data_IF_895622920892
#
_entry.id   IF_895622920892
#
_cell.length_a   1.000
_cell.length_b   1.000
_cell.length_c   1.000
_cell.angle_alpha   90.00
_cell.angle_beta   90.00
_cell.angle_gamma   90.00
#
_symmetry.space_group_name_H-M   'P 1'
#
loop_
_entity.id
_entity.type
_entity.pdbx_description
1 polymer ?
#
# COMPACT_ATOMS: atom_id res chain seq x y z
N UNK A 1 -15.34 11.47 -7.29
CA UNK A 1 -14.23 10.88 -8.61
C UNK A 1 -14.86 9.65 -8.60
N UNK A 2 -15.27 9.26 -9.81
CA UNK A 2 -16.07 8.29 -10.17
C UNK A 2 -15.21 7.09 -10.17
N UNK A 3 -15.43 5.78 -9.74
CA UNK A 3 -14.85 4.15 -10.15
C UNK A 3 -14.48 4.27 -11.25
N UNK A 4 -13.16 3.65 -11.38
CA UNK A 4 -12.60 3.35 -12.98
C UNK A 4 -12.99 1.65 -12.62
N UNK A 5 -14.47 1.44 -12.75
CA UNK A 5 -14.74 0.03 -12.96
C UNK A 5 -13.93 -0.79 -14.24
N UNK A 6 -13.09 -1.62 -13.80
CA UNK A 6 -13.08 -2.83 -14.77
C UNK A 6 -13.32 -3.56 -15.34
N UNK A 7 -14.20 -3.78 -16.43
CA UNK A 7 -14.70 -5.11 -17.68
C UNK A 7 -13.69 -6.11 -17.18
N UNK A 8 -13.91 -7.00 -16.54
CA UNK A 8 -13.14 -8.55 -16.81
C UNK A 8 -13.31 -8.98 -18.18
N UNK A 9 -12.35 -8.62 -19.02
CA UNK A 9 -12.29 -9.87 -20.12
C UNK A 9 -10.89 -11.18 -20.04
N UNK A 10 -11.48 -12.01 -19.29
CA UNK A 10 -11.03 -13.53 -19.25
C UNK A 10 -11.64 -14.66 -18.43
N UNK A 11 -11.24 -15.48 -19.42
CA UNK A 11 -11.91 -17.29 -19.89
C UNK A 11 -11.29 -17.87 -18.87
N UNK A 12 -11.78 -19.01 -17.61
CA UNK A 12 -11.20 -19.70 -17.49
C UNK A 12 -12.54 -21.56 -17.18
N UNK A 13 -13.48 -21.05 -18.19
CA UNK A 13 -14.71 -22.09 -19.08
C UNK A 13 -14.90 -21.78 -20.50
N UNK A 14 -14.47 -22.88 -20.89
CA UNK A 14 -15.21 -22.19 -22.43
C UNK A 14 -16.47 -23.05 -22.65
N UNK A 15 -17.06 -21.94 -22.17
CA UNK A 15 -18.88 -21.53 -22.51
C UNK A 15 -19.05 -20.17 -23.42
N UNK A 16 -18.99 -20.55 -24.51
CA UNK A 16 -19.11 -19.80 -25.34
C UNK A 16 -20.94 -19.04 -25.76
N UNK A 17 -21.49 -19.59 -24.99
CA UNK A 17 -22.62 -19.22 -25.25
C UNK A 17 -22.95 -17.78 -24.40
N UNK A 18 -22.39 -17.42 -23.61
CA UNK A 18 -23.29 -16.14 -22.45
C UNK A 18 -22.36 -14.99 -22.74
N UNK A 19 -22.05 -13.84 -22.65
CA UNK A 19 -21.33 -12.73 -22.76
C UNK A 19 -21.62 -12.06 -21.43
N UNK A 20 -21.63 -12.66 -20.28
CA UNK A 20 -21.62 -12.06 -19.07
C UNK A 20 -20.32 -11.34 -18.81
N UNK A 21 -20.02 -10.00 -19.35
CA UNK A 21 -18.69 -9.49 -18.90
C UNK A 21 -19.26 -8.90 -16.83
N UNK A 22 -18.45 -9.33 -16.37
CA UNK A 22 -18.57 -8.99 -14.82
C UNK A 22 -17.78 -7.71 -14.72
N UNK A 23 -18.05 -6.67 -14.06
CA UNK A 23 -17.71 -5.42 -13.34
C UNK A 23 -16.86 -5.78 -12.06
N UNK A 24 -15.70 -5.12 -12.01
CA UNK A 24 -14.47 -5.51 -11.00
C UNK A 24 -13.99 -3.63 -9.80
N UNK A 25 -14.62 -3.73 -8.88
CA UNK A 25 -14.21 -2.89 -8.27
C UNK A 25 -12.25 -2.97 -8.27
N UNK A 26 -12.05 -1.36 -8.46
CA UNK A 26 -10.50 -1.62 -8.22
C UNK A 26 -9.59 -2.04 -6.97
N UNK A 27 -10.68 -1.04 -6.15
CA UNK A 27 -10.08 -1.13 -5.13
C UNK A 27 -10.75 -1.98 -3.59
N UNK A 28 -11.85 -2.53 -3.53
CA UNK A 28 -12.22 -3.18 -2.91
C UNK A 28 -12.06 -4.77 -3.57
N UNK A 29 -11.72 -4.68 -4.69
CA UNK A 29 -11.96 -6.00 -5.52
C UNK A 29 -13.72 -6.93 -5.52
N UNK A 30 -14.62 -6.32 -4.86
CA UNK A 30 -15.79 -6.89 -5.36
C UNK A 30 -16.03 -6.97 -6.86
N UNK A 31 -16.57 -8.35 -7.08
CA UNK A 31 -17.26 -8.43 -8.40
C UNK A 31 -18.80 -8.54 -8.89
N UNK A 32 -19.30 -7.73 -9.87
CA UNK A 32 -20.72 -8.02 -9.86
C UNK A 32 -20.55 -7.98 -11.58
N UNK A 33 -21.85 -9.04 -11.76
CA UNK A 33 -22.85 -9.24 -13.07
C UNK A 33 -22.85 -8.17 -13.51
N UNK A 34 -22.96 -7.50 -14.70
CA UNK A 34 -23.16 -6.82 -15.19
C UNK A 34 -24.79 -6.04 -14.77
N UNK A 35 -25.36 -7.25 -15.00
CA UNK A 35 -27.04 -7.07 -14.76
C UNK A 35 -27.24 -6.69 -13.06
N UNK A 36 -26.52 -7.69 -12.41
CA UNK A 36 -26.83 -7.09 -10.54
C UNK A 36 -26.09 -6.19 -10.83
N UNK A 37 -25.12 -5.06 -11.17
CA UNK A 37 -24.86 -3.91 -11.27
C UNK A 37 -25.84 -3.14 -11.30
N UNK A 38 -26.85 -3.66 -12.48
CA UNK A 38 -27.62 -2.48 -12.86
C UNK A 38 -28.89 -2.51 -12.26
N UNK A 39 -28.81 -2.86 -11.09
CA UNK A 39 -30.40 -3.39 -10.65
C UNK A 39 -29.75 -2.68 -8.80
N UNK A 40 -28.71 -2.65 -8.87
CA UNK A 40 -27.98 -1.69 -7.61
C UNK A 40 -28.78 -0.27 -7.49
N UNK A 41 -29.16 -0.21 -6.24
CA UNK A 41 -29.95 1.08 -6.34
C UNK A 41 -28.50 2.56 -6.26
N UNK A 42 -28.55 3.61 -6.75
CA UNK A 42 -27.88 4.60 -6.80
C UNK A 42 -26.67 4.52 -6.17
N UNK A 43 -27.60 4.85 -4.43
CA UNK A 43 -26.73 4.85 -3.49
C UNK A 43 -25.71 3.89 -3.10
N UNK A 44 -26.10 2.58 -3.62
CA UNK A 44 -25.48 1.05 -3.36
C UNK A 44 -24.22 1.01 -4.25
N UNK A 45 -24.89 1.88 -5.54
CA UNK A 45 -23.99 1.80 -6.85
C UNK A 45 -22.59 3.36 -5.96
N UNK A 46 -21.35 2.73 -6.46
CA UNK A 46 -20.03 3.90 -6.35
C UNK A 46 -19.64 3.60 -4.77
N UNK A 47 -20.11 2.75 -3.77
CA UNK A 47 -20.08 2.74 -2.39
C UNK A 47 -18.56 1.69 -2.63
N UNK A 48 -17.26 2.12 -2.20
CA UNK A 48 -16.62 0.97 -1.53
C UNK A 48 -16.00 1.49 0.08
N UNK A 49 -15.65 0.64 0.54
CA UNK A 49 -15.35 0.30 2.05
C UNK A 49 -13.89 -0.07 1.49
N UNK A 50 -12.99 -0.10 0.21
CA UNK A 50 -11.85 -0.36 0.08
C UNK A 50 -11.01 -1.93 0.32
N UNK A 51 -12.59 -2.40 1.15
CA UNK A 51 -12.31 -4.14 1.48
C UNK A 51 -11.23 -4.33 2.31
N UNK A 52 -10.12 -5.55 1.73
CA UNK A 52 -10.01 -5.90 2.80
C UNK A 52 -8.46 -4.86 3.62
N UNK A 53 -8.31 -3.91 2.53
CA UNK A 53 -6.80 -2.85 2.17
C UNK A 53 -7.28 -2.02 3.00
N UNK A 54 -9.02 -1.42 3.26
CA UNK A 54 -9.22 -0.03 4.03
C UNK A 54 -8.52 0.79 5.04
N UNK A 55 -7.32 0.02 5.62
CA UNK A 55 -6.76 0.30 6.76
C UNK A 55 -5.47 1.00 5.92
N UNK A 56 -4.96 0.27 5.02
CA UNK A 56 -3.62 0.67 4.75
C UNK A 56 -3.24 1.03 3.01
N UNK A 57 -4.12 1.33 2.61
CA UNK A 57 -4.07 1.64 1.58
C UNK A 57 -4.69 3.24 1.17
N UNK A 58 -3.50 4.19 0.97
CA UNK A 58 -3.73 5.26 0.59
C UNK A 58 -4.12 5.65 -0.34
N UNK A 59 -5.78 6.50 0.15
CA UNK A 59 -6.84 6.58 -0.71
C UNK A 59 -6.49 7.53 -2.31
N UNK A 60 -6.73 7.89 -3.40
CA UNK A 60 -6.72 8.80 -4.38
C UNK A 60 -6.96 9.93 -3.57
N UNK A 61 -8.38 10.45 -3.00
CA UNK A 61 -8.89 11.34 -2.35
C UNK A 61 -7.31 12.20 -1.31
N UNK A 62 -6.84 11.20 -0.66
CA UNK A 62 -5.44 12.07 0.40
C UNK A 62 -4.74 12.68 -1.00
N UNK A 63 -4.72 12.63 -1.99
CA UNK A 63 -3.35 12.93 -3.06
C UNK A 63 -3.95 14.13 -3.56
N UNK A 64 -3.19 15.52 -3.44
CA UNK A 64 -3.67 16.25 -4.22
C UNK A 64 -2.18 16.94 -4.93
N UNK A 65 -2.17 18.14 -6.30
CA UNK A 65 -1.25 18.82 -6.57
C UNK A 65 -0.38 19.46 -5.71
N UNK A 66 0.59 19.66 -5.67
CA UNK A 66 1.10 20.64 -5.19
C UNK A 66 2.31 20.94 -5.80
N UNK A 67 2.79 22.16 -6.12
CA UNK A 67 4.37 22.69 -6.31
C UNK A 67 5.36 22.51 -5.12
N UNK A 68 5.29 22.19 -4.30
CA UNK A 68 5.89 21.98 -2.90
C UNK A 68 6.45 20.93 -2.86
N UNK A 69 6.10 19.55 -3.72
CA UNK A 69 6.71 18.78 -3.76
C UNK A 69 7.41 18.37 -4.95
N UNK A 70 8.85 18.16 -4.78
CA UNK A 70 9.54 17.45 -6.31
C UNK A 70 8.85 16.50 -7.52
N UNK A 71 7.78 15.58 -6.48
CA UNK A 71 7.46 14.80 -7.59
C UNK A 71 5.85 15.56 -8.39
N UNK A 72 5.32 16.86 -7.60
CA UNK A 72 4.31 17.31 -7.81
C UNK A 72 2.81 16.84 -6.82
N UNK A 73 3.09 16.29 -6.03
CA UNK A 73 1.63 15.73 -5.37
C UNK A 73 2.10 15.60 -3.75
N UNK A 74 1.33 15.94 -2.67
CA UNK A 74 1.28 15.79 -1.81
C UNK A 74 0.42 15.29 -0.85
N UNK A 75 0.53 13.99 -0.30
CA UNK A 75 -1.13 13.70 0.72
C UNK A 75 -0.81 14.65 1.61
N UNK A 76 -2.04 14.54 1.50
CA UNK A 76 -3.38 15.11 2.67
C UNK A 76 -4.38 14.59 3.53
N UNK A 77 -3.83 14.31 4.93
CA UNK A 77 -5.49 13.18 5.23
C UNK A 77 -6.96 14.18 5.17
N UNK A 78 -7.66 13.78 4.18
CA UNK A 78 -8.93 14.23 4.14
C UNK A 78 -9.86 14.28 5.66
N UNK A 79 -9.77 15.52 6.12
CA UNK A 79 -10.58 15.90 7.34
C UNK A 79 -11.89 15.56 7.77
N UNK A 80 -12.32 14.62 8.02
CA UNK A 80 -13.66 14.04 8.53
C UNK A 80 -14.44 15.20 9.13
N UNK A 81 -15.01 16.23 8.21
CA UNK A 81 -15.86 16.94 8.84
C UNK A 81 -17.04 16.30 10.09
N UNK A 82 -16.07 16.30 11.18
CA UNK A 82 -17.17 16.16 12.25
C UNK A 82 -17.50 17.91 12.49
N UNK A 83 -18.63 18.11 12.62
CA UNK A 83 -19.44 19.05 13.30
C UNK A 83 -18.39 19.40 14.71
N UNK A 84 -18.39 20.65 14.97
CA UNK A 84 -17.10 21.08 15.52
C UNK A 84 -18.11 20.61 16.81
N UNK A 85 -17.56 19.73 17.65
CA UNK A 85 -17.73 19.39 19.45
C UNK A 85 -17.15 17.36 20.11
N UNK A 86 -16.56 17.56 18.98
CA UNK A 86 -15.91 16.07 18.76
C UNK A 86 -13.80 15.92 19.30
N UNK A 87 -13.46 16.28 20.55
CA UNK A 87 -12.36 15.98 21.25
C UNK A 87 -11.84 14.14 20.73
N UNK A 88 -11.39 14.49 19.57
CA UNK A 88 -10.02 13.44 19.26
C UNK A 88 -10.55 13.48 17.46
N UNK A 89 -9.31 14.08 16.46
CA UNK A 89 -8.78 14.19 15.41
C UNK A 89 -8.48 12.87 15.04
N UNK A 90 -8.60 11.93 15.72
CA UNK A 90 -7.55 10.54 15.02
C UNK A 90 -7.94 9.98 14.03
N UNK A 91 -6.94 10.21 13.16
CA UNK A 91 -6.99 9.22 11.85
C UNK A 91 -6.62 8.10 11.96
N UNK A 92 -8.08 7.51 11.71
CA UNK A 92 -8.10 5.71 12.17
C UNK A 92 -7.40 4.75 10.77
N UNK A 93 -6.85 5.34 10.38
CA UNK A 93 -6.42 5.05 9.07
C UNK A 93 -4.71 4.45 9.70
N UNK A 94 -3.73 3.78 8.94
CA UNK A 94 -2.25 3.07 9.14
C UNK A 94 -1.99 2.65 7.40
N UNK A 95 -1.85 3.85 6.83
CA UNK A 95 -1.19 3.73 5.68
C UNK A 95 0.05 3.18 5.30
N UNK A 96 0.08 1.74 4.26
CA UNK A 96 1.27 1.09 4.32
C UNK A 96 2.10 2.10 3.01
N UNK A 97 3.42 2.58 3.34
CA UNK A 97 4.11 2.34 1.54
C UNK A 97 4.66 1.47 1.66
N UNK A 98 4.71 0.86 0.24
CA UNK A 98 5.49 -0.01 0.29
C UNK A 98 7.02 0.03 -0.64
N UNK A 99 8.19 -0.26 -0.17
CA UNK A 99 9.25 0.20 -0.94
C UNK A 99 10.08 -1.26 -1.67
N UNK A 100 9.76 -1.39 -2.92
CA UNK A 100 10.28 -2.66 -3.75
C UNK A 100 11.86 -2.62 -4.01
N UNK A 101 12.70 -3.49 -4.07
CA UNK A 101 13.95 -4.14 -4.81
C UNK A 101 13.86 -4.37 -5.59
N UNK A 102 13.71 -4.42 -6.83
CA UNK A 102 13.54 -5.31 -7.82
C UNK A 102 14.20 -6.67 -7.96
N UNK A 103 15.72 -6.31 -7.47
CA UNK A 103 16.99 -7.53 -7.64
C UNK A 103 16.78 -8.31 -6.76
N UNK A 104 16.42 -7.96 -5.37
CA UNK A 104 15.98 -8.97 -4.56
C UNK A 104 15.75 -10.33 -4.78
N UNK A 105 16.07 -11.19 -4.19
CA UNK A 105 15.22 -13.10 -4.33
C UNK A 105 15.67 -13.14 -5.33
N UNK A 106 16.52 -13.25 -5.96
CA UNK A 106 16.32 -13.73 -7.63
C UNK A 106 15.48 -13.14 -8.47
N UNK A 107 15.05 -12.18 -8.51
CA UNK A 107 14.11 -11.06 -9.52
C UNK A 107 12.72 -11.54 -8.82
N UNK A 108 12.63 -11.91 -7.79
CA UNK A 108 11.12 -12.32 -7.24
C UNK A 108 10.76 -10.81 -6.89
N UNK A 109 11.62 -9.84 -6.91
CA UNK A 109 11.31 -8.31 -6.22
C UNK A 109 9.94 -8.03 -7.69
N UNK A 110 10.56 -8.47 -8.36
CA UNK A 110 9.77 -7.69 -9.87
C UNK A 110 8.65 -8.30 -9.67
N UNK A 111 8.28 -9.36 -9.85
CA UNK A 111 6.32 -10.58 -9.33
C UNK A 111 5.78 -9.55 -8.52
N UNK A 112 6.42 -9.37 -7.21
CA UNK A 112 5.85 -8.58 -6.18
C UNK A 112 5.33 -7.39 -6.61
N UNK A 113 6.48 -6.27 -7.45
CA UNK A 113 6.57 -4.97 -7.90
C UNK A 113 4.79 -5.12 -8.90
N UNK A 114 4.66 -5.88 -9.64
CA UNK A 114 3.77 -5.97 -10.13
C UNK A 114 2.35 -6.62 -9.42
N UNK A 115 2.31 -7.63 -8.72
CA UNK A 115 1.22 -7.65 -7.94
C UNK A 115 0.91 -6.74 -7.08
N UNK A 116 1.90 -6.22 -6.64
CA UNK A 116 0.94 -4.74 -5.62
C UNK A 116 0.81 -3.50 -6.63
N UNK A 117 1.42 -3.83 -7.86
CA UNK A 117 0.77 -2.17 -8.15
C UNK A 117 -0.83 -2.95 -8.90
N UNK A 118 -1.32 -3.87 -8.80
CA UNK A 118 -2.52 -4.54 -9.30
C UNK A 118 -3.70 -4.56 -7.69
N UNK A 119 -3.04 -4.22 -7.03
CA UNK A 119 -3.71 -5.01 -5.66
C UNK A 119 -3.64 -3.58 -4.77
N UNK A 120 -3.14 -2.71 -4.81
CA UNK A 120 -3.00 -1.21 -3.78
C UNK A 120 -2.40 -0.02 -5.20
N UNK A 121 -3.27 1.22 -4.18
CA UNK A 121 -2.26 2.38 -5.10
C UNK A 121 -1.61 2.46 -5.73
N UNK A 122 -1.46 2.69 -6.74
CA UNK A 122 -0.11 2.41 -7.48
C UNK A 122 0.81 3.62 -7.04
N UNK A 123 0.30 4.66 -6.61
CA UNK A 123 0.91 5.79 -5.68
C UNK A 123 1.84 5.42 -4.62
N UNK A 124 1.33 4.54 -3.83
CA UNK A 124 1.80 3.84 -3.03
C UNK A 124 2.99 2.51 -2.93
N UNK A 125 3.37 2.58 -3.85
CA UNK A 125 4.20 1.38 -4.40
C UNK A 125 5.54 2.19 -5.25
N UNK A 126 6.22 1.89 -4.60
CA UNK A 126 7.95 2.60 -4.60
C UNK A 126 8.84 1.56 -5.48
N UNK A 127 9.52 2.07 -6.71
CA UNK A 127 10.27 0.34 -6.62
C UNK A 127 11.75 1.26 -6.52
N UNK A 128 12.55 0.39 -5.75
CA UNK A 128 13.71 1.02 -5.12
C UNK A 128 15.06 1.13 -5.83
N UNK A 129 15.23 2.10 -6.65
CA UNK A 129 16.40 2.13 -7.46
C UNK A 129 17.63 3.34 -7.24
N UNK A 130 17.02 4.55 -6.29
CA UNK A 130 17.71 5.37 -5.92
C UNK A 130 17.58 5.95 -4.84
N UNK A 131 18.28 6.87 -4.49
CA UNK A 131 18.01 7.68 -2.65
C UNK A 131 16.55 8.86 -3.25
N UNK A 132 16.89 8.97 -4.51
CA UNK A 132 15.49 9.89 -4.61
C UNK A 132 14.16 8.93 -4.63
N UNK A 133 13.97 8.26 -4.91
CA UNK A 133 12.62 7.16 -4.78
C UNK A 133 12.56 7.34 -3.45
N UNK A 134 13.14 7.17 -2.20
CA UNK A 134 12.87 7.11 -0.90
C UNK A 134 12.43 8.42 -0.65
N UNK A 135 13.15 9.30 -1.03
CA UNK A 135 12.75 10.31 -0.52
C UNK A 135 11.67 11.29 -1.05
N UNK A 136 11.45 10.59 -2.16
CA UNK A 136 9.93 11.34 -2.77
C UNK A 136 9.05 10.79 -2.49
N UNK A 137 9.16 9.54 -1.87
CA UNK A 137 8.17 8.91 -1.07
C UNK A 137 7.94 9.14 0.49
N UNK A 138 8.68 9.40 1.03
CA UNK A 138 8.64 10.59 1.99
C UNK A 138 8.22 11.55 2.34
N UNK A 139 8.49 12.16 1.00
CA UNK A 139 8.10 13.62 1.10
C UNK A 139 6.52 13.45 0.64
N UNK A 140 5.86 12.80 -0.48
CA UNK A 140 4.60 13.07 -0.57
C UNK A 140 3.77 12.52 0.96
N UNK A 141 4.03 11.65 1.60
CA UNK A 141 3.29 11.20 2.07
C UNK A 141 3.87 11.59 4.18
N UNK A 142 4.82 12.49 3.99
CA UNK A 142 4.94 13.13 5.63
C UNK A 142 4.16 13.76 5.93
N UNK A 143 2.97 14.01 5.30
CA UNK A 143 1.61 14.86 6.06
C UNK A 143 0.65 13.58 7.03
N UNK A 144 1.14 12.65 6.37
CA UNK A 144 0.18 11.38 6.91
C UNK A 144 0.66 10.89 8.47
N UNK A 145 -0.39 11.15 9.64
CA UNK A 145 -0.40 10.68 10.73
C UNK A 145 -0.31 9.45 10.55
N UNK A 146 0.43 8.22 11.46
CA UNK A 146 0.18 6.69 11.43
C UNK A 146 0.58 5.74 10.77
N UNK A 147 1.16 6.46 9.37
CA UNK A 147 2.08 6.03 8.18
C UNK A 147 3.14 4.89 8.74
N UNK A 148 3.30 4.14 8.18
CA UNK A 148 4.12 2.75 7.94
C UNK A 148 4.73 2.28 6.51
N UNK A 149 5.88 1.79 7.20
CA UNK A 149 6.33 1.04 5.79
C UNK A 149 6.92 -0.19 5.99
N UNK A 150 6.66 -0.58 4.18
CA UNK A 150 7.05 -2.50 4.25
C UNK A 150 7.74 -2.28 2.97
N UNK A 151 8.99 -2.81 3.47
CA UNK A 151 10.54 -3.03 2.77
C UNK A 151 10.54 -4.72 2.23
N UNK A 152 10.37 -4.89 1.01
CA UNK A 152 10.59 -5.82 -0.35
C UNK A 152 11.68 -6.00 -0.38
N UNK A 153 13.01 -6.75 0.29
CA UNK A 153 14.15 -6.68 0.17
C UNK A 153 14.99 -7.90 0.86
N UNK A 154 16.39 -7.91 1.17
CA UNK A 154 17.13 -8.21 1.81
C UNK A 154 17.57 -7.48 2.46
N UNK A 155 18.58 -7.82 4.21
CA UNK A 155 18.99 -6.98 5.04
C UNK A 155 19.45 -4.98 4.50
N UNK A 156 20.34 -5.58 3.63
CA UNK A 156 21.21 -4.54 2.60
C UNK A 156 19.99 -3.26 2.34
N UNK A 157 18.91 -4.01 1.82
CA UNK A 157 17.69 -3.36 1.06
C UNK A 157 17.29 -2.12 2.30
N UNK A 158 16.64 -3.00 3.66
CA UNK A 158 16.08 -2.64 4.70
C UNK A 158 17.20 -1.82 5.64
N UNK A 159 18.43 -1.85 5.52
CA UNK A 159 19.61 -1.14 6.30
C UNK A 159 19.44 0.24 5.26
N UNK A 160 19.48 0.55 3.69
CA UNK A 160 19.22 1.03 3.19
C UNK A 160 18.28 2.31 3.31
N UNK A 161 17.24 1.79 3.11
CA UNK A 161 15.59 2.45 3.96
C UNK A 161 15.93 3.02 5.25
N UNK A 162 16.00 2.51 6.08
CA UNK A 162 16.69 2.45 7.66
C UNK A 162 17.52 3.57 7.22
N UNK A 163 18.43 3.68 6.92
CA UNK A 163 19.54 5.15 7.07
C UNK A 163 18.81 6.15 6.56
N UNK A 164 18.28 6.15 5.52
CA UNK A 164 17.13 7.16 4.49
C UNK A 164 16.20 7.96 5.78
N UNK A 165 15.76 6.88 6.41
CA UNK A 165 14.84 7.30 7.38
C UNK A 165 14.89 7.81 8.56
N UNK A 166 16.69 7.60 8.62
CA UNK A 166 17.18 8.53 9.75
C UNK A 166 17.69 10.05 9.36
N UNK A 167 17.94 9.89 8.26
CA UNK A 167 18.55 11.50 7.78
C UNK A 167 17.35 12.69 7.61
N UNK A 168 16.11 11.80 6.86
CA UNK A 168 15.00 12.41 6.46
C UNK A 168 13.99 12.78 7.98
N UNK A 169 14.26 11.82 9.12
CA UNK A 169 13.01 12.02 10.15
C UNK A 169 14.23 11.68 11.62
N UNK A 170 15.36 13.30 11.95
CA UNK A 170 16.48 13.22 12.67
C UNK A 170 15.58 13.17 14.05
N UNK A 171 14.18 13.30 14.37
CA UNK A 171 13.59 13.52 15.57
C UNK A 171 12.68 11.58 15.52
N UNK A 172 12.74 11.37 16.75
CA UNK A 172 12.54 9.60 17.17
C UNK A 172 11.03 9.50 16.80
N UNK A 173 10.78 9.95 15.75
CA UNK A 173 9.53 10.40 14.73
C UNK A 173 9.01 9.71 13.81
N UNK A 174 10.45 8.73 12.99
CA UNK A 174 10.49 8.07 11.87
C UNK A 174 9.47 6.98 11.50
N UNK A 175 8.40 7.25 10.18
CA UNK A 175 7.77 5.76 10.06
C UNK A 175 8.09 4.40 10.96
N UNK A 176 7.79 3.37 11.80
CA UNK A 176 7.86 2.06 11.62
C UNK A 176 8.27 1.62 10.52
N UNK A 177 9.19 0.32 10.16
CA UNK A 177 9.06 -0.54 8.86
C UNK A 177 9.36 -1.84 9.12
N UNK A 178 8.44 -2.52 8.47
CA UNK A 178 8.05 -3.89 8.26
C UNK A 178 8.91 -4.54 7.40
N UNK A 179 9.14 -5.66 7.04
CA UNK A 179 10.55 -6.29 6.33
C UNK A 179 9.81 -7.04 5.45
N UNK A 180 9.93 -7.23 4.06
CA UNK A 180 9.04 -8.68 3.34
C UNK A 180 10.53 -9.50 3.04
N UNK A 181 11.00 -10.36 3.57
CA UNK A 181 12.14 -10.92 3.45
C UNK A 181 12.60 -11.84 2.35
N UNK A 182 13.09 -10.78 1.15
CA UNK A 182 13.82 -11.35 -0.10
C UNK A 182 14.81 -12.10 -0.45
N UNK A 183 15.40 -12.18 0.93
CA UNK A 183 17.05 -12.57 0.87
C UNK A 183 17.47 -13.34 1.15
N UNK A 184 18.57 -14.06 1.26
CA UNK A 184 18.97 -15.41 2.33
C UNK A 184 19.29 -15.40 2.77
N UNK A 185 19.82 -14.49 3.65
CA UNK A 185 20.07 -14.19 4.98
C UNK A 185 19.04 -13.64 6.08
N UNK A 186 18.42 -12.71 5.47
CA UNK A 186 17.10 -11.92 6.43
C UNK A 186 17.16 -11.82 7.97
N UNK A 187 18.06 -11.85 8.45
CA UNK A 187 18.36 -12.10 10.17
C UNK A 187 17.69 -11.13 10.45
N UNK A 188 17.39 -9.42 9.96
CA UNK A 188 16.83 -8.63 10.39
C UNK A 188 15.51 -9.07 10.52
N UNK A 189 14.86 -10.09 9.53
CA UNK A 189 13.65 -10.36 9.61
C UNK A 189 13.35 -11.45 10.56
N UNK A 190 14.21 -11.99 10.61
CA UNK A 190 13.81 -13.57 11.46
C UNK A 190 14.05 -12.96 12.96
N UNK A 191 14.98 -11.81 13.48
CA UNK A 191 15.34 -11.21 14.54
C UNK A 191 13.69 -10.45 15.01
N UNK A 192 13.27 -9.65 14.12
CA UNK A 192 12.08 -8.84 14.18
C UNK A 192 10.75 -9.66 13.73
N UNK A 193 10.43 -11.04 14.15
CA UNK A 193 9.52 -12.00 13.52
C UNK A 193 8.67 -11.51 12.44
N UNK A 194 9.36 -11.00 11.31
CA UNK A 194 8.70 -10.80 10.16
C UNK A 194 8.69 -12.06 9.07
N UNK A 195 9.63 -13.21 9.26
CA UNK A 195 9.22 -14.43 8.87
C UNK A 195 11.06 -14.70 7.92
N UNK A 196 11.13 -16.22 8.35
CA UNK A 196 12.09 -16.33 7.10
C UNK A 196 12.68 -16.29 5.90
N UNK A 197 11.75 -16.34 5.38
CA UNK A 197 12.27 -16.24 3.69
C UNK A 197 10.64 -15.82 2.70
N UNK A 198 10.24 -15.68 2.29
CA UNK A 198 9.37 -14.85 1.02
C UNK A 198 8.52 -16.15 0.70
N UNK A 199 7.12 -15.84 1.13
CA UNK A 199 5.86 -16.42 0.82
C UNK A 199 4.43 -15.73 0.19
N UNK A 200 5.21 -16.18 -1.54
CA UNK A 200 3.65 -14.89 -1.82
C UNK A 200 2.58 -15.45 -1.47
N UNK A 201 1.92 -16.24 -0.81
CA UNK A 201 0.91 -16.97 -0.50
C UNK A 201 0.31 -15.90 0.80
N UNK A 202 1.41 -15.53 1.63
CA UNK A 202 1.14 -14.40 2.83
C UNK A 202 1.60 -12.89 2.41
N UNK A 203 2.16 -12.89 0.90
CA UNK A 203 2.63 -11.20 1.12
C UNK A 203 1.30 -10.05 1.07
N UNK A 204 -0.15 -10.30 1.21
CA UNK A 204 -0.78 -9.64 1.61
C UNK A 204 -1.29 -9.33 2.96
N UNK A 205 -1.03 -10.40 3.54
CA UNK A 205 -1.12 -10.81 5.15
C UNK A 205 0.02 -9.95 5.72
N UNK A 206 1.13 -10.29 5.32
CA UNK A 206 2.27 -9.59 5.64
C UNK A 206 2.06 -8.19 5.72
N UNK A 207 1.14 -7.09 4.62
CA UNK A 207 1.29 -5.73 4.64
C UNK A 207 -0.15 -5.73 5.34
N UNK A 208 -0.84 -6.51 5.90
CA UNK A 208 -1.90 -5.86 6.56
C UNK A 208 -1.32 -6.20 7.68
N UNK A 209 -0.37 -7.19 8.50
CA UNK A 209 0.24 -7.28 9.51
C UNK A 209 0.90 -6.24 9.72
N UNK A 210 1.79 -5.15 9.12
CA UNK A 210 2.45 -4.15 9.24
C UNK A 210 1.64 -3.06 9.78
N UNK A 211 0.17 -2.69 9.58
CA UNK A 211 -0.74 -1.88 9.94
C UNK A 211 -0.86 -2.14 11.31
N UNK A 212 -0.69 -3.75 12.00
CA UNK A 212 -0.88 -3.31 13.15
C UNK A 212 0.08 -4.20 14.36
N UNK A 213 1.34 -4.35 13.73
CA UNK A 213 2.36 -4.89 14.63
C UNK A 213 2.82 -3.83 16.13
N UNK A 214 3.22 -4.26 16.69
CA UNK A 214 3.83 -3.46 17.34
C UNK A 214 5.45 -2.84 17.17
N UNK A 215 5.52 -1.82 18.01
CA UNK A 215 6.85 -1.50 17.22
C UNK A 215 8.24 -1.68 18.17
N UNK A 216 8.96 -2.25 17.43
CA UNK A 216 10.84 -2.46 18.31
C UNK A 216 10.93 -1.69 18.03
N UNK A 217 12.13 -1.07 18.77
CA UNK A 217 13.25 -0.20 18.87
C UNK A 217 14.19 -0.96 18.30
N UNK A 218 14.82 -0.54 17.29
CA UNK A 218 16.49 -1.00 16.97
C UNK A 218 17.52 0.33 17.37
N UNK A 219 18.33 -0.67 17.69
CA UNK A 219 19.77 0.27 18.80
C UNK A 219 20.34 0.43 17.35
N UNK A 220 21.11 1.44 17.37
CA UNK A 220 22.09 1.91 16.19
C UNK A 220 23.29 1.09 16.13
#
# INVERSE_FOLDING_TARGET
>A
MKWMISCIPRTLSDDWSNPSHGLVCLWCFRCYHHSCWEQLAPQDKHQCDYGIFQNIIVRPQWLSRSSESPTGFKARPFSYSTNSNAESNSFPYTPVLVFVNKRSGGQVGEKIYRELLQRLNPRQVFLLENNATITHGLDIYSSLPNMRICVCGGDGTVGWVLSRLAETYPSKNNPPVSICPLGTGNDLSRVLAWGEQYNPKRLFHTLLQTSQAQVAVLDR
#
